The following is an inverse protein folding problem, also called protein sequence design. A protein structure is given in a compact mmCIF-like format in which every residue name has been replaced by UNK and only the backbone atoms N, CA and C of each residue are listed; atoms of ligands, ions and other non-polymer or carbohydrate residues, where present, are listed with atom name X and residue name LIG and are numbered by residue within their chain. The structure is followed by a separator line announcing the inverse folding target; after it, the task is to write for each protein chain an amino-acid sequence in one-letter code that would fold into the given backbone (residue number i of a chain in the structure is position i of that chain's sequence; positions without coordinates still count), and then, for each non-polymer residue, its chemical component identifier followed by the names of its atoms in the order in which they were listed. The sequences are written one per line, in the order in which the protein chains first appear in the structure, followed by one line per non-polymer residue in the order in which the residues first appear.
data_IF_175965434871
#
_entry.id   IF_175965434871
#
_cell.length_a   1.000
_cell.length_b   1.000
_cell.length_c   1.000
_cell.angle_alpha   90.00
_cell.angle_beta   90.00
_cell.angle_gamma   90.00
#
_symmetry.space_group_name_H-M   'P 1'
#
loop_
_entity.id
_entity.type
_entity.pdbx_description
1 polymer ?
#
# COMPACT_ATOMS: atom_id res chain seq x y z
N UNK A 1 28.10 -21.84 -23.70
CA UNK A 1 27.81 -20.88 -22.77
C UNK A 1 27.68 -19.67 -22.98
N UNK A 2 25.81 -19.09 -23.25
CA UNK A 2 25.35 -18.47 -23.63
C UNK A 2 23.63 -18.28 -23.04
N UNK A 3 23.38 -18.20 -21.77
CA UNK A 3 22.36 -18.23 -20.90
C UNK A 3 22.50 -17.86 -19.59
N UNK A 4 22.81 -16.34 -19.40
CA UNK A 4 22.69 -15.93 -18.31
C UNK A 4 22.40 -14.16 -18.20
N UNK A 5 22.05 -13.77 -19.43
CA UNK A 5 21.45 -12.70 -19.44
C UNK A 5 20.43 -11.62 -19.46
N UNK A 6 19.50 -12.62 -19.17
CA UNK A 6 18.16 -12.47 -19.05
C UNK A 6 17.31 -12.55 -17.88
N UNK A 7 17.98 -12.41 -16.49
CA UNK A 7 17.75 -12.63 -14.90
C UNK A 7 17.80 -10.95 -14.10
N UNK A 8 18.68 -10.05 -14.93
CA UNK A 8 18.67 -9.32 -14.53
C UNK A 8 17.74 -7.76 -14.92
N UNK A 9 16.94 -7.93 -15.32
CA UNK A 9 15.85 -6.60 -15.61
C UNK A 9 14.59 -6.75 -14.71
N UNK A 10 14.86 -8.03 -13.90
CA UNK A 10 13.27 -7.08 -12.93
C UNK A 10 13.68 -6.90 -11.43
N UNK A 11 15.01 -5.98 -11.58
CA UNK A 11 15.65 -5.25 -10.05
C UNK A 11 15.59 -4.02 -10.48
N UNK A 12 15.05 -3.33 -11.87
CA UNK A 12 14.89 -2.50 -11.68
C UNK A 12 13.27 -1.53 -11.91
N UNK A 13 12.37 -2.57 -11.71
CA UNK A 13 10.81 -2.18 -11.61
C UNK A 13 10.47 -1.61 -10.30
N UNK A 14 11.02 -1.38 -9.03
CA UNK A 14 10.73 -0.55 -7.87
C UNK A 14 11.15 0.91 -7.82
N UNK A 15 11.54 1.17 -8.76
CA UNK A 15 12.40 2.49 -8.71
C UNK A 15 11.03 3.85 -8.67
N UNK A 16 9.89 3.68 -8.93
CA UNK A 16 9.12 4.83 -9.15
C UNK A 16 8.39 4.85 -7.82
N UNK A 17 8.33 4.40 -6.85
CA UNK A 17 7.38 4.69 -5.56
C UNK A 17 8.30 5.11 -4.65
N UNK A 18 7.71 6.24 -3.92
CA UNK A 18 8.02 6.65 -2.44
C UNK A 18 8.73 5.91 -1.78
N UNK A 19 9.29 5.99 -1.08
CA UNK A 19 10.14 5.00 0.16
C UNK A 19 10.41 5.86 0.99
N UNK A 20 10.90 5.31 2.21
CA UNK A 20 11.72 6.05 3.98
C UNK A 20 12.74 4.56 3.91
N UNK A 21 13.94 5.32 4.76
CA UNK A 21 14.88 4.27 5.47
C UNK A 21 14.36 4.70 7.44
N UNK A 22 13.45 5.83 7.58
CA UNK A 22 12.74 5.81 8.95
C UNK A 22 11.44 6.66 8.80
N UNK A 23 10.42 6.20 9.95
CA UNK A 23 9.21 7.20 10.00
C UNK A 23 9.27 8.63 9.44
N UNK A 24 8.22 8.68 8.80
CA UNK A 24 8.26 10.29 8.23
C UNK A 24 6.81 11.17 9.02
N UNK A 25 5.69 9.98 9.31
CA UNK A 25 4.70 10.49 9.95
C UNK A 25 4.72 10.87 11.29
N UNK A 26 4.48 11.92 11.92
CA UNK A 26 4.49 12.31 13.06
C UNK A 26 3.29 12.39 13.98
N UNK A 27 3.56 12.63 15.18
CA UNK A 27 1.76 12.70 16.09
C UNK A 27 1.53 13.36 15.80
N UNK A 28 2.04 14.71 15.23
CA UNK A 28 1.56 16.11 14.49
C UNK A 28 0.73 15.90 13.25
N UNK A 29 0.93 14.34 12.55
CA UNK A 29 0.57 14.47 11.32
C UNK A 29 -0.50 13.46 11.53
N UNK A 30 -0.42 12.35 12.74
CA UNK A 30 -1.84 11.49 13.18
C UNK A 30 -2.74 12.12 13.54
N UNK A 31 -2.88 13.20 14.20
CA UNK A 31 -3.99 14.35 15.32
C UNK A 31 -5.06 13.79 13.90
N UNK A 32 -6.17 13.43 14.44
CA UNK A 32 -7.71 13.46 13.84
C UNK A 32 -7.72 12.80 12.64
N UNK A 33 -6.54 11.62 12.38
CA UNK A 33 -6.80 10.75 10.93
C UNK A 33 -7.85 10.20 11.28
N UNK A 34 -8.40 9.40 10.15
CA UNK A 34 -9.76 8.59 10.10
C UNK A 34 -9.25 7.61 10.88
N UNK A 35 -10.40 6.82 11.47
CA UNK A 35 -10.58 5.76 12.24
C UNK A 35 -10.48 4.07 11.34
N UNK A 36 -10.17 3.46 11.43
CA UNK A 36 -10.86 1.89 10.67
C UNK A 36 -12.06 1.57 11.31
N UNK A 37 -12.84 0.55 10.88
CA UNK A 37 -14.00 0.04 11.47
C UNK A 37 -13.21 -1.63 12.34
N UNK A 38 -13.66 -1.48 13.52
CA UNK A 38 -13.16 -3.09 14.06
C UNK A 38 -13.90 -3.95 13.29
N UNK A 39 -13.15 -5.00 12.83
CA UNK A 39 -13.29 -6.08 11.94
C UNK A 39 -13.00 -6.86 11.02
N UNK A 40 -13.17 -8.01 10.10
CA UNK A 40 -12.44 -7.77 8.58
C UNK A 40 -12.18 -7.51 7.83
N UNK A 41 -11.25 -7.15 7.07
CA UNK A 41 -11.03 -6.35 6.07
C UNK A 41 -10.63 -7.08 5.24
N UNK A 42 -11.19 -7.39 4.06
CA UNK A 42 -11.21 -7.84 2.32
C UNK A 42 -9.75 -6.87 1.90
N UNK A 43 -8.90 -6.95 1.22
CA UNK A 43 -7.72 -6.69 0.64
C UNK A 43 -8.42 -7.07 -0.90
N UNK A 44 -7.64 -5.77 -1.52
CA UNK A 44 -8.13 -6.07 -2.79
C UNK A 44 -7.27 -7.56 -3.65
N UNK A 45 -7.16 -8.48 -4.69
CA UNK A 45 -6.76 -9.14 -5.47
C UNK A 45 -5.80 -8.21 -6.42
N UNK A 46 -4.34 -8.03 -6.58
CA UNK A 46 -3.83 -7.75 -7.54
C UNK A 46 -3.05 -8.30 -8.22
N UNK A 47 -3.67 -9.92 -8.46
CA UNK A 47 -3.06 -10.56 -9.51
C UNK A 47 -4.16 -11.12 -10.55
N UNK A 48 -4.51 -10.14 -11.75
CA UNK A 48 -5.66 -10.55 -12.73
C UNK A 48 -6.13 -11.87 -12.99
N UNK A 49 -5.21 -12.67 -12.93
CA UNK A 49 -5.56 -13.64 -13.80
C UNK A 49 -6.12 -14.63 -12.68
N UNK A 50 -6.36 -14.66 -11.18
CA UNK A 50 -6.69 -15.06 -10.02
C UNK A 50 -8.25 -14.56 -10.06
N UNK A 51 -9.21 -15.38 -10.12
CA UNK A 51 -10.53 -15.03 -9.90
C UNK A 51 -11.09 -15.39 -8.17
N UNK A 52 -10.46 -14.32 -7.19
CA UNK A 52 -10.81 -15.21 -6.07
C UNK A 52 -12.14 -14.46 -5.37
N UNK A 53 -13.09 -15.13 -6.08
CA UNK A 53 -14.75 -14.75 -5.66
C UNK A 53 -14.85 -15.39 -3.99
N UNK A 54 -15.19 -14.04 -3.38
CA UNK A 54 -14.98 -14.38 -1.95
C UNK A 54 -16.92 -14.21 -1.92
N UNK A 55 -17.45 -14.96 -0.86
CA UNK A 55 -18.30 -14.84 0.01
C UNK A 55 -18.74 -14.45 1.44
N UNK A 56 -18.70 -13.12 1.06
CA UNK A 56 -18.32 -12.21 2.75
C UNK A 56 -19.63 -12.93 3.16
N UNK A 57 -20.91 -13.19 3.09
CA UNK A 57 -21.65 -14.06 3.94
C UNK A 57 -21.37 -14.72 4.90
N UNK A 58 -20.09 -15.76 4.22
CA UNK A 58 -20.18 -16.91 5.35
C UNK A 58 -18.96 -16.71 6.53
N UNK A 59 -18.48 -17.48 7.49
CA UNK A 59 -17.32 -17.45 8.13
C UNK A 59 -16.31 -17.02 7.28
N UNK A 60 -15.12 -16.53 8.02
CA UNK A 60 -14.27 -16.38 7.34
C UNK A 60 -13.04 -17.84 7.17
N UNK A 61 -13.38 -18.84 7.91
CA UNK A 61 -13.13 -20.26 8.07
C UNK A 61 -13.15 -21.14 6.79
N UNK A 62 -14.45 -20.15 5.77
CA UNK A 62 -15.10 -20.88 4.36
C UNK A 62 -14.26 -20.34 3.49
N UNK A 63 -13.83 -19.10 3.60
CA UNK A 63 -13.10 -18.43 2.33
C UNK A 63 -12.42 -18.85 1.80
N UNK A 64 -12.38 -18.68 0.47
CA UNK A 64 -11.10 -19.53 -0.25
C UNK A 64 -9.61 -18.97 0.07
N UNK A 65 -8.47 -20.16 -0.18
CA UNK A 65 -7.20 -19.63 0.30
C UNK A 65 -6.52 -18.67 -0.64
N UNK A 66 -7.12 -18.11 -1.50
CA UNK A 66 -6.54 -16.98 -2.43
C UNK A 66 -7.03 -15.53 -1.81
N UNK A 67 -8.27 -15.50 -1.18
CA UNK A 67 -8.61 -14.56 -0.51
C UNK A 67 -7.75 -13.77 0.73
N UNK A 68 -7.16 -12.53 0.53
CA UNK A 68 -6.08 -11.65 1.15
C UNK A 68 -7.03 -11.07 1.84
N UNK A 69 -6.85 -11.00 3.40
CA UNK A 69 -7.48 -10.94 4.52
C UNK A 69 -6.58 -10.09 5.72
N UNK A 70 -7.40 -9.06 6.44
CA UNK A 70 -6.21 -8.83 7.82
C UNK A 70 -7.75 -8.63 8.93
N UNK A 71 -7.74 -8.47 9.70
CA UNK A 71 -8.24 -7.84 11.23
C UNK A 71 -8.09 -6.87 11.75
N UNK A 72 -8.87 -5.83 11.78
CA UNK A 72 -8.79 -4.26 12.60
C UNK A 72 -9.33 -4.87 14.04
N UNK A 73 -8.64 -4.06 15.01
CA UNK A 73 -9.12 -4.25 16.62
C UNK A 73 -8.71 -3.71 17.33
N UNK A 74 -9.53 -2.56 18.36
CA UNK A 74 -8.82 -1.76 18.87
C UNK A 74 -7.71 -1.15 18.25
N UNK A 75 -7.99 -0.58 17.81
CA UNK A 75 -6.71 0.52 16.42
C UNK A 75 -5.57 -0.56 16.29
N UNK A 76 -5.92 -1.81 16.26
CA UNK A 76 -4.36 -2.56 15.90
C UNK A 76 -4.77 -3.32 14.57
N UNK A 77 -4.02 -3.85 13.81
CA UNK A 77 -4.01 -4.66 12.73
C UNK A 77 -3.24 -6.23 13.08
N UNK A 78 -4.14 -7.05 12.32
CA UNK A 78 -3.26 -8.21 13.00
C UNK A 78 -3.93 -8.70 11.22
N UNK A 79 -1.99 -9.39 10.83
CA UNK A 79 -2.32 -9.86 9.72
C UNK A 79 -2.53 -11.67 9.71
N UNK A 80 -3.27 -12.28 7.92
CA UNK A 80 -3.50 -13.80 8.31
C UNK A 80 -2.18 -13.73 8.24
N UNK A 81 -2.41 -15.44 9.23
CA UNK A 81 -0.66 -15.89 9.43
C UNK A 81 -0.74 -17.16 8.31
N UNK A 82 -0.12 -17.76 7.12
CA UNK A 82 -0.16 -18.43 6.40
C UNK A 82 -1.23 -18.37 5.32
N UNK A 83 -1.26 -19.64 4.30
CA UNK A 83 -1.89 -19.44 3.52
C UNK A 83 -3.75 -20.28 3.47
N UNK A 84 -3.76 -20.51 4.56
CA UNK A 84 -5.26 -21.22 5.02
C UNK A 84 -5.38 -20.72 6.42
N UNK A 85 -7.02 -20.94 6.86
CA UNK A 85 -7.46 -20.94 7.98
C UNK A 85 -7.41 -19.56 8.54
N UNK A 86 -7.78 -19.25 9.99
CA UNK A 86 -8.23 -18.04 10.42
C UNK A 86 -7.00 -17.72 11.39
N UNK A 87 -5.78 -18.00 11.28
CA UNK A 87 -4.59 -17.70 12.02
C UNK A 87 -4.05 -16.09 12.00
N UNK A 88 -4.05 -15.71 13.17
CA UNK A 88 -3.57 -14.19 12.67
C UNK A 88 -2.61 -14.30 13.64
N UNK A 89 -1.71 -13.09 13.31
CA UNK A 89 -0.48 -12.12 13.71
C UNK A 89 -0.44 -10.70 14.19
N UNK A 90 -0.14 -10.70 15.32
CA UNK A 90 -0.49 -8.73 15.88
C UNK A 90 0.67 -8.38 14.59
N UNK A 91 0.00 -7.16 13.84
CA UNK A 91 1.07 -6.24 13.30
C UNK A 91 1.30 -5.10 14.43
N UNK A 92 2.79 -4.90 14.45
CA UNK A 92 3.28 -3.89 15.17
C UNK A 92 2.55 -2.45 15.02
N UNK A 93 2.25 -1.89 16.00
CA UNK A 93 1.16 -1.12 15.78
C UNK A 93 2.05 0.58 15.09
N UNK A 94 3.20 0.69 15.34
CA UNK A 94 4.29 1.87 14.21
C UNK A 94 4.51 1.14 12.68
N UNK A 95 3.73 0.21 12.76
CA UNK A 95 4.20 -0.47 11.37
C UNK A 95 2.81 -0.05 10.23
N UNK A 96 1.78 0.48 10.54
CA UNK A 96 0.96 1.28 10.01
C UNK A 96 0.17 2.14 10.43
N UNK A 97 0.58 3.52 10.42
CA UNK A 97 0.66 4.80 10.67
C UNK A 97 -0.35 5.78 9.76
N UNK A 98 -1.41 6.12 10.17
CA UNK A 98 -2.03 7.11 9.19
C UNK A 98 -2.08 8.81 9.10
N UNK A 99 -1.93 9.13 8.23
CA UNK A 99 -1.90 10.71 8.47
C UNK A 99 -3.45 11.41 8.61
N UNK A 100 -3.59 12.42 9.38
CA UNK A 100 -4.41 13.18 8.78
C UNK A 100 -4.96 14.27 7.31
N UNK A 101 -5.84 14.60 6.86
CA UNK A 101 -5.70 15.38 5.93
C UNK A 101 -7.09 14.80 4.44
N UNK A 102 -6.97 15.82 3.82
CA UNK A 102 -8.07 15.36 2.61
C UNK A 102 -7.61 14.44 1.91
N UNK A 103 -6.40 14.13 1.87
CA UNK A 103 -5.77 13.32 1.34
C UNK A 103 -5.18 12.63 2.28
N UNK A 104 -5.07 11.02 2.70
CA UNK A 104 -4.71 10.50 4.17
C UNK A 104 -3.67 10.21 3.48
N UNK A 105 -2.74 9.56 4.26
CA UNK A 105 -0.84 9.23 3.70
C UNK A 105 -1.31 8.31 4.63
N UNK A 106 -1.12 6.42 4.22
CA UNK A 106 -0.90 5.19 5.62
C UNK A 106 0.64 4.77 4.93
N UNK A 107 1.55 5.36 5.69
CA UNK A 107 2.94 4.80 6.35
C UNK A 107 2.87 2.82 6.63
N UNK A 108 3.68 2.25 5.65
CA UNK A 108 3.78 0.67 5.94
C UNK A 108 5.08 0.44 5.98
N UNK A 109 5.45 0.01 7.10
CA UNK A 109 6.43 -0.98 7.44
C UNK A 109 6.94 -2.44 6.61
N UNK A 110 7.74 -2.40 5.98
CA UNK A 110 7.70 -4.06 5.61
C UNK A 110 8.37 -4.85 6.69
N UNK A 111 7.64 -5.87 6.83
CA UNK A 111 8.67 -7.11 7.87
C UNK A 111 9.93 -7.26 7.65
N UNK A 112 10.61 -7.43 8.17
CA UNK A 112 11.82 -8.81 7.67
C UNK A 112 12.20 -9.42 7.04
N UNK A 113 12.10 -9.82 6.34
CA UNK A 113 12.75 -11.36 5.38
C UNK A 113 12.25 -12.28 5.91
N UNK A 114 12.25 -13.43 5.45
CA UNK A 114 12.37 -14.71 5.75
C UNK A 114 13.43 -15.06 6.59
N UNK A 115 14.44 -14.38 6.03
CA UNK A 115 16.13 -14.61 6.15
C UNK A 115 16.52 -13.60 7.35
N UNK A 116 16.05 -12.82 7.64
CA UNK A 116 16.09 -11.61 8.14
C UNK A 116 16.65 -10.89 7.77
N UNK A 117 16.44 -10.56 6.66
CA UNK A 117 17.25 -9.05 6.20
C UNK A 117 16.01 -8.22 5.84
N UNK A 118 16.56 -7.17 6.42
CA UNK A 118 15.91 -6.01 7.00
C UNK A 118 16.03 -4.51 5.42
N UNK A 119 14.73 -4.40 4.82
CA UNK A 119 14.80 -3.68 3.57
C UNK A 119 15.71 -2.52 4.12
N UNK A 120 16.82 -1.86 2.87
CA UNK A 120 17.29 -0.54 3.45
C UNK A 120 16.41 0.80 3.64
N UNK A 121 15.04 0.65 2.96
CA UNK A 121 14.10 1.20 2.85
C UNK A 121 12.42 0.65 3.22
N UNK A 122 12.54 0.52 4.18
CA UNK A 122 11.19 -0.45 5.01
C UNK A 122 9.88 0.38 4.98
N UNK A 123 10.04 1.66 5.06
CA UNK A 123 8.62 2.28 4.84
C UNK A 123 8.38 2.73 3.41
N UNK A 124 6.98 2.04 2.81
CA UNK A 124 6.15 2.35 1.72
C UNK A 124 5.09 3.43 2.18
N UNK A 125 4.77 4.24 1.02
CA UNK A 125 3.36 4.74 1.29
C UNK A 125 2.27 4.74 0.25
N UNK A 126 1.07 4.79 1.03
CA UNK A 126 -0.20 4.30 0.12
C UNK A 126 -1.20 5.87 0.34
N UNK A 127 -2.03 5.96 -0.24
CA UNK A 127 -2.39 7.25 -0.29
C UNK A 127 -4.12 7.11 -0.02
N UNK A 128 -5.14 7.85 0.07
CA UNK A 128 -6.45 7.40 -0.23
C UNK A 128 -7.28 8.78 0.40
N UNK A 129 -8.43 9.51 -0.52
CA UNK A 129 -9.48 10.10 -0.46
C UNK A 129 -10.11 10.37 0.89
N UNK A 130 -9.85 11.11 1.95
CA UNK A 130 -10.58 11.54 3.44
C UNK A 130 -11.44 12.17 3.41
N UNK A 131 -12.17 12.15 2.07
CA UNK A 131 -13.64 13.41 2.16
C UNK A 131 -14.72 12.52 1.88
N UNK A 132 -15.76 13.50 2.70
CA UNK A 132 -15.43 14.03 3.73
C UNK A 132 -14.98 13.51 4.90
N UNK A 133 -13.95 14.01 5.61
CA UNK A 133 -13.61 13.86 6.68
C UNK A 133 -14.16 12.85 7.96
N UNK A 134 -14.29 11.65 7.77
CA UNK A 134 -15.45 10.78 8.09
C UNK A 134 -15.36 10.74 9.73
N UNK A 135 -16.25 11.17 10.40
CA UNK A 135 -16.36 11.02 11.95
C UNK A 135 -16.90 9.49 12.28
N UNK A 136 -17.57 9.08 11.53
CA UNK A 136 -17.54 7.57 11.72
C UNK A 136 -16.01 6.50 11.13
N UNK A 137 -16.21 5.70 11.68
CA UNK A 137 -15.17 4.96 11.18
C UNK A 137 -15.06 4.05 9.57
N UNK A 138 -14.25 4.52 8.93
CA UNK A 138 -14.20 3.47 7.44
C UNK A 138 -14.72 2.41 7.27
N UNK A 139 -15.51 1.65 6.50
CA UNK A 139 -15.49 0.68 5.73
C UNK A 139 -15.59 0.13 4.54
N UNK A 140 -14.87 1.24 3.84
CA UNK A 140 -14.03 1.24 2.30
C UNK A 140 -12.82 2.09 2.05
N UNK A 141 -11.97 1.38 1.51
CA UNK A 141 -11.19 2.17 0.87
C UNK A 141 -10.50 2.34 -0.45
N UNK A 142 -10.56 3.08 -1.08
CA UNK A 142 -9.92 3.34 -2.60
C UNK A 142 -8.73 3.77 -1.97
N UNK A 143 -7.76 3.56 -2.49
CA UNK A 143 -6.08 3.61 -1.98
C UNK A 143 -5.13 3.59 -3.62
N UNK A 144 -4.21 4.27 -3.35
CA UNK A 144 -3.29 4.35 -4.89
C UNK A 144 -2.00 4.59 -4.21
N UNK A 145 -0.59 4.21 -4.98
CA UNK A 145 0.60 3.75 -4.44
C UNK A 145 1.16 5.75 -4.43
N UNK A 146 1.66 6.42 -3.47
CA UNK A 146 2.58 7.36 -3.56
C UNK A 146 3.59 7.18 -4.42
N UNK A 147 3.55 8.24 -5.53
CA UNK A 147 4.56 7.80 -6.22
C UNK A 147 5.77 8.68 -6.42
N UNK A 148 7.00 8.45 -6.49
CA UNK A 148 7.78 9.63 -6.64
C UNK A 148 8.36 10.15 -8.09
N UNK A 149 7.63 9.96 -8.55
CA UNK A 149 7.76 10.47 -10.30
C UNK A 149 6.54 10.21 -11.00
N UNK A 150 6.70 10.67 -12.28
CA UNK A 150 6.11 10.27 -13.46
C UNK A 150 6.71 9.45 -14.77
N UNK A 151 5.92 8.68 -15.04
CA UNK A 151 7.24 8.00 -16.41
C UNK A 151 6.64 8.72 -17.36
N UNK A 152 7.04 9.28 -18.68
CA UNK A 152 7.54 9.93 -19.24
C UNK A 152 8.25 9.46 -20.59
N UNK A 153 7.40 9.51 -21.80
CA UNK A 153 7.79 8.46 -23.06
C UNK A 153 8.99 9.42 -23.51
N UNK A 154 10.01 8.92 -23.93
CA UNK A 154 11.78 8.86 -24.68
C UNK A 154 11.41 8.81 -25.79
N UNK A 155 11.78 10.31 -26.55
CA UNK A 155 11.24 10.10 -27.89
C UNK A 155 12.58 9.45 -28.08
N UNK A 156 12.01 8.31 -29.71
CA UNK A 156 12.94 7.49 -30.50
C UNK A 156 14.04 6.35 -29.65
N UNK A 157 13.02 6.01 -28.60
CA UNK A 157 13.87 4.92 -27.58
C UNK A 157 13.18 3.79 -27.87
N UNK A 158 13.59 2.91 -28.11
CA UNK A 158 12.96 1.33 -28.15
C UNK A 158 12.36 1.09 -27.32
N UNK A 159 11.76 0.02 -27.63
CA UNK A 159 10.68 -0.72 -26.93
C UNK A 159 10.24 -0.76 -25.11
N UNK A 160 11.70 -1.25 -25.08
CA UNK A 160 12.08 -1.39 -23.66
C UNK A 160 12.76 0.13 -22.84
N UNK A 161 13.32 0.72 -23.63
CA UNK A 161 13.59 1.88 -22.99
C UNK A 161 12.20 2.73 -22.83
N UNK A 162 10.97 2.82 -23.52
CA UNK A 162 10.35 3.56 -24.16
C UNK A 162 9.83 4.75 -22.94
N UNK A 163 9.81 4.30 -21.84
CA UNK A 163 9.60 4.96 -20.62
C UNK A 163 10.51 5.62 -19.87
N UNK A 164 10.72 7.06 -18.95
CA UNK A 164 11.53 7.60 -17.88
C UNK A 164 11.18 8.08 -16.76
N UNK A 165 11.10 7.44 -15.71
CA UNK A 165 10.50 8.16 -14.44
C UNK A 165 11.52 9.58 -14.07
N UNK A 166 10.19 10.90 -14.36
CA UNK A 166 10.48 11.69 -14.18
C UNK A 166 10.27 12.41 -12.76
N UNK A 167 10.99 12.83 -11.76
CA UNK A 167 11.25 12.68 -10.29
C UNK A 167 10.23 14.21 -9.75
N UNK A 168 9.34 13.86 -9.39
CA UNK A 168 9.16 14.67 -8.33
C UNK A 168 9.65 15.62 -7.80
N UNK A 169 9.62 16.95 -7.83
CA UNK A 169 10.73 17.67 -6.81
C UNK A 169 10.84 17.36 -5.47
N UNK A 170 11.98 17.19 -4.90
CA UNK A 170 12.41 16.81 -3.28
C UNK A 170 12.52 15.61 -2.96
N UNK A 171 12.63 15.05 -4.08
CA UNK A 171 13.07 13.18 -4.41
C UNK A 171 14.52 12.87 -4.81
N UNK A 172 15.08 11.91 -3.56
CA UNK A 172 16.31 11.80 -4.23
C UNK A 172 16.24 10.95 -5.29
N UNK A 173 17.23 10.09 -5.55
CA UNK A 173 17.46 8.93 -6.83
C UNK A 173 17.14 7.43 -6.28
N UNK A 174 17.02 7.58 -4.91
CA UNK A 174 16.45 6.37 -4.01
C UNK A 174 14.80 6.50 -4.34
N UNK A 175 14.43 7.95 -4.20
CA UNK A 175 12.47 7.67 -4.30
C UNK A 175 12.14 8.19 -2.83
N UNK A 176 13.35 9.14 -1.78
CA UNK A 176 13.16 9.33 -0.51
C UNK A 176 13.17 10.63 -0.91
N UNK A 177 11.63 11.09 -0.21
CA UNK A 177 11.31 12.67 -0.37
C UNK A 177 11.66 13.05 1.11
N UNK A 178 12.01 14.44 0.55
CA UNK A 178 13.12 15.33 2.30
C UNK A 178 12.37 15.61 2.87
N UNK A 179 10.98 15.34 2.91
CA UNK A 179 9.88 15.63 3.58
C UNK A 179 8.93 15.46 3.64
N UNK A 180 7.76 15.27 4.89
CA UNK A 180 6.27 15.03 5.07
C UNK A 180 5.43 15.89 3.70
N UNK A 181 5.97 17.35 3.61
CA UNK A 181 4.98 18.00 2.52
C UNK A 181 5.46 17.18 1.23
N UNK A 182 6.39 17.23 0.91
CA UNK A 182 7.03 16.55 -0.52
C UNK A 182 6.10 15.27 -0.57
N UNK A 183 6.21 14.39 0.29
CA UNK A 183 5.42 12.94 0.34
C UNK A 183 3.63 13.33 0.50
N UNK A 184 3.26 14.50 0.78
CA UNK A 184 1.95 15.12 0.49
C UNK A 184 1.38 15.52 -1.22
N UNK A 185 2.26 16.35 -1.49
CA UNK A 185 2.45 16.86 -2.72
C UNK A 185 2.45 15.73 -4.08
N UNK A 186 3.17 14.78 -3.46
CA UNK A 186 3.38 13.51 -4.51
C UNK A 186 2.26 12.27 -4.30
N UNK A 187 1.72 12.12 -2.78
CA UNK A 187 0.25 11.54 -2.98
C UNK A 187 -0.89 12.33 -3.82
N UNK A 188 -0.84 13.66 -3.71
CA UNK A 188 -1.61 14.27 -4.39
C UNK A 188 -1.87 13.92 -6.06
N UNK A 189 -0.50 14.46 -6.59
CA UNK A 189 -0.24 14.13 -8.03
C UNK A 189 0.16 13.16 -8.50
N UNK A 190 -0.28 11.45 -7.53
CA UNK A 190 -0.24 10.24 -7.56
C UNK A 190 -1.55 9.86 -7.82
N UNK A 191 -2.37 10.52 -7.53
CA UNK A 191 -3.88 10.18 -7.49
C UNK A 191 -4.12 9.74 -9.15
N UNK A 192 -4.92 8.50 -9.62
CA UNK A 192 -5.25 8.25 -10.48
C UNK A 192 -6.17 9.25 -11.08
N UNK A 193 -6.82 9.41 -12.56
CA UNK A 193 -7.80 9.94 -12.76
C UNK A 193 -9.29 9.55 -12.45
N UNK A 194 -10.25 10.52 -12.37
CA UNK A 194 -11.18 9.57 -11.31
C UNK A 194 -11.99 8.45 -12.22
N UNK A 195 -11.99 8.38 -13.31
CA UNK A 195 -12.42 7.41 -14.16
C UNK A 195 -11.76 6.06 -14.33
N UNK A 196 -10.57 6.18 -13.60
CA UNK A 196 -9.91 4.95 -13.28
C UNK A 196 -10.22 4.07 -12.13
N UNK A 197 -10.30 2.95 -12.18
CA UNK A 197 -10.58 2.06 -10.84
C UNK A 197 -9.74 2.04 -10.06
N UNK A 198 -9.92 2.51 -8.38
CA UNK A 198 -8.88 2.31 -7.53
C UNK A 198 -9.05 1.59 -7.41
N UNK A 199 -8.13 0.35 -6.66
CA UNK A 199 -7.88 -0.75 -5.98
C UNK A 199 -8.60 -0.52 -4.57
N UNK A 200 -9.40 -1.19 -3.67
CA UNK A 200 -10.57 -0.96 -2.77
C UNK A 200 -10.12 -2.32 -1.32
N UNK A 201 -9.90 -1.48 -0.65
CA UNK A 201 -9.92 -2.43 0.75
C UNK A 201 -11.48 -2.11 1.28
N UNK A 202 -12.19 -3.27 1.98
CA UNK A 202 -13.39 -3.41 2.22
C UNK A 202 -13.38 -4.14 3.61
N UNK A 203 -14.23 -3.39 4.56
CA UNK A 203 -14.74 -4.09 5.48
C UNK A 203 -15.59 -4.77 5.44
N UNK A 204 -15.40 -6.20 5.70
CA UNK A 204 -16.47 -7.29 5.61
C UNK A 204 -17.62 -7.79 6.44
N UNK A 205 -17.05 -7.78 7.86
CA UNK A 205 -17.55 -8.62 9.04
C UNK A 205 -17.12 -7.48 10.21
N UNK A 206 -17.99 -7.64 11.34
CA UNK A 206 -17.61 -7.73 12.48
C UNK A 206 -16.59 -8.25 13.13
N UNK A 207 -17.16 -9.92 12.87
CA UNK A 207 -15.99 -10.88 13.68
C UNK A 207 -15.63 -11.89 12.65
N UNK A 208 -14.33 -12.68 13.19
CA UNK A 208 -13.41 -13.43 12.26
C UNK A 208 -14.59 -14.70 11.69
N UNK A 209 -15.01 -15.12 13.07
CA UNK A 209 -16.56 -16.14 12.58
C UNK A 209 -17.20 -16.23 13.94
#
# INVERSE_FOLDING_TARGET
MRLFAALSMFLLAGCGIAVSDKPMLTAADTAGAPQFADGVWLMPEFDEEVDCAVDVTKPVSAWPDCATWALHKDGQWFARQGNSGIATKAVPRDAVVVSNGDIAIVQLESEPGEDGTVDPTPFTFIAFDNKPAATAPLRTLGFWMVMCGKYEPVEGAAEDEADKLVRFPGFDEKCRPESVQVLRDAAAASRPAADHAMPTFGWARTALD
#
